data_IF_800009953679
#
_entry.id   IF_800009953679
#
_cell.length_a   1.000
_cell.length_b   1.000
_cell.length_c   1.000
_cell.angle_alpha   90.00
_cell.angle_beta   90.00
_cell.angle_gamma   90.00
#
_symmetry.space_group_name_H-M   'P 1'
#
loop_
_entity.id
_entity.type
_entity.pdbx_description
1 polymer ?
#
# COMPACT_ATOMS: atom_id res chain seq x y z
N UNK A 1 12.02 10.56 -10.17
CA UNK A 1 12.72 11.49 -9.30
C UNK A 1 13.66 10.26 -8.83
N UNK A 2 15.10 10.70 -7.95
CA UNK A 2 16.06 9.65 -7.24
C UNK A 2 15.77 10.42 -5.92
N UNK A 3 14.74 9.67 -5.30
CA UNK A 3 15.07 9.94 -3.96
C UNK A 3 16.49 9.46 -2.99
N UNK A 4 17.09 10.72 -2.58
CA UNK A 4 18.02 9.75 -1.85
C UNK A 4 17.66 9.50 -0.10
N UNK A 5 18.07 8.54 0.27
CA UNK A 5 18.37 8.27 1.60
C UNK A 5 18.33 9.51 2.75
N UNK A 6 19.22 10.46 2.41
CA UNK A 6 19.09 11.61 3.31
C UNK A 6 17.70 12.08 3.21
N UNK A 7 17.29 12.78 2.43
CA UNK A 7 16.30 13.13 1.89
C UNK A 7 15.10 12.46 2.47
N UNK A 8 15.09 11.28 2.14
CA UNK A 8 13.80 10.64 3.10
C UNK A 8 13.82 10.51 4.31
N UNK A 9 14.95 11.01 4.97
CA UNK A 9 15.51 10.28 6.57
C UNK A 9 14.77 11.85 6.85
N UNK A 10 15.73 12.68 5.95
CA UNK A 10 14.96 14.43 6.80
C UNK A 10 13.41 14.64 6.62
N UNK A 11 12.80 14.14 5.09
CA UNK A 11 11.30 14.65 5.55
C UNK A 11 10.85 13.69 6.07
N UNK A 12 11.10 12.33 6.73
CA UNK A 12 10.36 12.13 7.17
C UNK A 12 10.43 11.92 8.66
N UNK A 13 11.04 12.84 9.49
CA UNK A 13 11.25 13.57 10.55
C UNK A 13 10.13 14.22 11.48
N UNK A 14 9.82 13.40 12.72
CA UNK A 14 8.68 14.48 13.10
C UNK A 14 6.99 13.43 12.55
N UNK A 15 7.22 12.92 11.46
CA UNK A 15 5.99 12.02 11.00
C UNK A 15 5.59 10.69 12.06
N UNK A 16 3.85 10.40 11.90
CA UNK A 16 4.11 9.44 12.60
C UNK A 16 4.10 7.87 11.57
N UNK A 17 4.55 6.88 12.31
CA UNK A 17 4.48 5.74 11.67
C UNK A 17 3.66 4.70 11.95
N UNK A 18 2.72 4.75 11.13
CA UNK A 18 1.80 3.28 11.21
C UNK A 18 2.28 1.80 11.21
N UNK A 19 1.94 1.06 12.08
CA UNK A 19 2.43 -0.34 11.88
C UNK A 19 1.62 -1.17 12.39
N UNK A 20 1.79 -2.78 11.51
CA UNK A 20 1.33 -3.62 11.06
C UNK A 20 1.67 -4.50 12.24
N UNK A 21 1.39 -4.54 13.05
CA UNK A 21 1.85 -5.68 14.51
C UNK A 21 1.76 -7.31 13.99
N UNK A 22 1.01 -7.66 12.59
CA UNK A 22 0.53 -8.96 12.83
C UNK A 22 1.41 -9.52 11.57
N UNK A 23 1.78 -8.87 11.11
CA UNK A 23 3.07 -9.08 9.45
C UNK A 23 4.67 -8.51 10.19
N UNK A 24 4.41 -7.28 10.96
CA UNK A 24 5.66 -6.97 11.13
C UNK A 24 5.80 -5.61 9.76
N UNK A 25 4.86 -4.89 9.53
CA UNK A 25 5.07 -4.09 8.41
C UNK A 25 4.76 -2.66 9.26
N UNK A 26 5.80 -1.68 8.52
CA UNK A 26 5.59 -0.16 8.81
C UNK A 26 5.56 0.80 7.87
N UNK A 27 5.03 2.04 7.80
CA UNK A 27 4.50 2.97 6.73
C UNK A 27 4.54 4.27 7.42
N UNK A 28 5.18 5.07 6.67
CA UNK A 28 5.06 6.75 7.10
C UNK A 28 5.14 6.59 5.60
N UNK A 29 4.05 8.62 5.89
CA UNK A 29 3.80 9.05 4.65
C UNK A 29 5.03 10.58 4.74
N UNK A 30 5.55 10.22 4.29
CA UNK A 30 6.13 11.31 3.83
C UNK A 30 6.23 12.56 2.88
N UNK A 31 5.45 12.55 1.85
CA UNK A 31 4.37 13.29 1.67
C UNK A 31 3.32 12.65 1.10
N UNK A 32 2.19 13.35 1.39
CA UNK A 32 0.67 12.78 0.81
C UNK A 32 0.21 13.89 0.00
N UNK A 33 -1.01 14.07 -0.96
CA UNK A 33 -1.42 14.80 -2.29
C UNK A 33 -1.88 15.66 -1.46
N UNK A 34 -2.43 15.80 -0.19
CA UNK A 34 -2.27 17.32 0.25
C UNK A 34 -0.77 18.28 0.40
N UNK A 35 0.13 17.66 0.62
CA UNK A 35 0.96 18.26 0.72
C UNK A 35 1.71 18.24 -0.65
N UNK A 36 1.28 17.80 -1.87
CA UNK A 36 1.63 18.30 -2.85
C UNK A 36 1.13 18.53 -4.02
N UNK A 37 -0.75 19.06 -4.07
CA UNK A 37 -1.60 19.66 -4.61
C UNK A 37 -1.98 18.82 -5.64
N UNK A 38 -1.92 17.31 -5.08
CA UNK A 38 -2.19 15.97 -5.81
C UNK A 38 -1.12 15.19 -6.95
N UNK A 39 -0.21 16.13 -6.80
CA UNK A 39 1.09 16.06 -8.27
C UNK A 39 1.30 14.44 -7.41
N UNK A 40 1.64 14.02 -6.45
CA UNK A 40 2.07 12.52 -5.69
C UNK A 40 1.98 12.43 -4.25
N UNK A 41 2.22 11.51 -3.87
CA UNK A 41 1.88 10.64 -2.67
C UNK A 41 3.20 10.11 -2.37
N UNK A 42 4.34 10.12 -1.14
CA UNK A 42 5.36 9.68 -0.84
C UNK A 42 5.42 8.86 0.30
N UNK A 43 5.61 7.63 0.35
CA UNK A 43 5.47 6.66 1.32
C UNK A 43 6.86 5.98 1.62
N UNK A 44 7.39 6.20 2.88
CA UNK A 44 8.28 5.47 3.40
C UNK A 44 8.16 3.74 3.90
N UNK A 45 8.43 2.61 3.75
CA UNK A 45 7.78 1.60 4.64
C UNK A 45 8.96 0.61 4.25
N UNK A 46 8.63 -0.41 5.69
CA UNK A 46 9.81 -1.42 6.51
C UNK A 46 8.89 -2.34 6.52
N UNK A 47 9.47 -3.69 5.84
CA UNK A 47 9.10 -4.80 5.96
C UNK A 47 9.70 -6.02 6.86
N UNK A 48 9.35 -6.47 7.41
CA UNK A 48 10.09 -7.98 8.10
C UNK A 48 10.39 -8.60 6.81
N UNK A 49 11.26 -9.46 7.47
CA UNK A 49 11.42 -10.31 5.79
C UNK A 49 10.50 -11.65 6.32
N UNK A 50 10.45 -11.92 4.53
CA UNK A 50 8.91 -12.54 3.96
C UNK A 50 7.72 -12.30 4.07
N UNK A 51 7.37 -10.92 3.80
CA UNK A 51 6.65 -10.18 3.55
C UNK A 51 6.03 -10.12 2.09
N UNK A 52 4.67 -10.43 1.88
CA UNK A 52 4.26 -10.97 0.53
C UNK A 52 3.18 -10.00 -0.19
N UNK A 53 3.09 -9.25 -0.82
CA UNK A 53 2.40 -8.17 -1.75
C UNK A 53 1.74 -9.16 -2.48
N UNK A 54 0.37 -9.41 -2.63
CA UNK A 54 -0.09 -10.06 -3.44
C UNK A 54 -0.04 -9.34 -5.42
N UNK A 55 -0.20 -10.48 -6.23
CA UNK A 55 -0.65 -9.75 -7.82
C UNK A 55 -1.86 -9.20 -7.55
N UNK A 56 -1.56 -7.80 -7.93
CA UNK A 56 -2.59 -6.58 -8.00
C UNK A 56 -2.47 -5.96 -9.21
N UNK A 57 -3.07 -4.76 -9.81
CA UNK A 57 -2.94 -3.50 -10.65
C UNK A 57 -3.63 -2.69 -10.02
N UNK A 58 -3.51 -1.18 -10.43
CA UNK A 58 -4.19 -0.23 -10.60
C UNK A 58 -4.49 0.53 -11.91
N UNK A 59 -5.26 1.02 -12.23
CA UNK A 59 -6.23 1.77 -12.78
C UNK A 59 -5.49 3.50 -13.36
N UNK A 60 -5.56 3.86 -11.92
CA UNK A 60 -5.78 5.41 -11.64
C UNK A 60 -4.15 6.32 -11.67
N UNK A 61 -3.47 5.12 -11.23
CA UNK A 61 -1.92 5.88 -10.77
C UNK A 61 -0.69 4.86 -11.18
N UNK A 62 0.16 5.62 -11.37
CA UNK A 62 1.23 4.74 -11.82
C UNK A 62 2.07 4.40 -9.94
N UNK A 63 2.74 3.63 -9.73
CA UNK A 63 3.82 3.17 -8.41
C UNK A 63 5.39 3.63 -9.28
N UNK A 64 5.78 3.97 -8.16
CA UNK A 64 7.47 3.79 -8.50
C UNK A 64 8.18 3.52 -7.15
N UNK A 65 8.35 2.14 -7.05
CA UNK A 65 9.56 1.21 -5.90
C UNK A 65 10.83 2.07 -6.26
N UNK A 66 11.31 2.23 -4.78
CA UNK A 66 12.98 2.86 -4.79
C UNK A 66 13.17 2.14 -3.66
N UNK A 67 14.25 0.81 -3.72
CA UNK A 67 15.05 0.16 -2.77
C UNK A 67 16.22 0.85 -1.75
N UNK A 68 16.35 1.02 -0.73
CA UNK A 68 17.16 1.82 0.02
C UNK A 68 17.94 0.36 0.60
N UNK A 69 17.01 -0.38 1.41
CA UNK A 69 18.14 -1.78 1.89
C UNK A 69 16.88 -2.97 1.66
N UNK A 70 18.13 -4.01 1.51
CA UNK A 70 16.95 -5.59 1.30
C UNK A 70 16.85 -5.99 0.21
N UNK A 71 16.32 -6.77 -0.49
CA UNK A 71 16.16 -7.54 -1.66
C UNK A 71 14.39 -8.01 -1.85
N UNK A 72 14.02 -6.86 -3.11
CA UNK A 72 12.42 -7.23 -3.49
C UNK A 72 12.63 -8.11 -4.25
N UNK A 73 11.77 -9.05 -4.11
CA UNK A 73 11.68 -9.81 -6.13
C UNK A 73 10.44 -9.90 -6.06
N UNK A 74 9.54 -10.16 -7.45
CA UNK A 74 8.32 -9.74 -7.64
C UNK A 74 8.32 -10.18 -9.32
N UNK A 75 7.55 -9.64 -9.60
CA UNK A 75 6.82 -9.62 -11.17
C UNK A 75 6.07 -8.49 -11.60
N UNK A 76 6.38 -7.64 -12.38
CA UNK A 76 5.92 -6.56 -13.18
C UNK A 76 5.31 -6.74 -14.45
N UNK A 77 3.99 -6.72 -15.00
CA UNK A 77 3.77 -7.15 -16.16
C UNK A 77 4.45 -8.54 -16.55
N UNK A 78 4.30 -9.16 -16.06
CA UNK A 78 4.84 -10.36 -16.30
C UNK A 78 6.53 -11.09 -16.18
N UNK A 79 6.56 -9.54 -15.99
CA UNK A 79 8.19 -9.98 -16.48
C UNK A 79 9.29 -10.28 -14.50
N UNK A 80 9.87 -11.15 -14.58
CA UNK A 80 10.32 -11.33 -12.97
C UNK A 80 10.90 -9.93 -13.12
N UNK A 81 11.32 -9.50 -11.45
CA UNK A 81 12.06 -8.09 -11.40
C UNK A 81 12.61 -8.75 -10.35
N UNK A 82 13.66 -7.87 -9.70
CA UNK A 82 14.98 -7.89 -8.46
C UNK A 82 15.30 -6.64 -8.39
N UNK A 83 14.77 -6.23 -7.13
CA UNK A 83 15.57 -5.33 -7.02
C UNK A 83 16.87 -5.27 -5.66
N UNK A 84 17.89 -4.48 -5.50
CA UNK A 84 18.28 -4.28 -4.37
C UNK A 84 18.83 -2.98 -4.29
N UNK A 85 19.64 -2.55 -3.01
CA UNK A 85 19.78 -1.29 -2.62
C UNK A 85 20.59 -0.11 -3.78
N UNK A 86 19.43 0.45 -3.89
CA UNK A 86 19.82 1.56 -5.01
C UNK A 86 19.10 1.42 -6.06
N UNK A 87 18.46 0.16 -6.51
CA UNK A 87 17.63 0.54 -7.79
C UNK A 87 15.95 0.66 -7.24
N UNK A 88 15.19 0.65 -8.55
CA UNK A 88 14.52 0.76 -8.67
C UNK A 88 13.45 0.42 -9.78
N UNK A 89 12.17 0.68 -9.79
CA UNK A 89 11.42 -0.23 -10.40
C UNK A 89 9.81 0.70 -11.04
N UNK A 90 9.71 0.77 -12.30
CA UNK A 90 8.11 1.43 -12.51
C UNK A 90 6.94 0.44 -12.79
N UNK A 91 6.23 0.50 -12.05
CA UNK A 91 4.97 0.01 -12.39
C UNK A 91 3.36 0.84 -12.53
N UNK A 92 3.87 1.12 -14.12
CA UNK A 92 2.42 1.64 -15.19
C UNK A 92 1.03 1.08 -14.69
N UNK A 93 0.07 1.56 -14.92
CA UNK A 93 -1.39 1.59 -14.85
C UNK A 93 -1.64 0.66 -15.78
N UNK A 94 -2.45 -0.45 -15.54
CA UNK A 94 -2.88 -1.96 -15.68
C UNK A 94 -1.69 -2.63 -15.68
N UNK A 95 -0.63 -2.61 -14.85
CA UNK A 95 0.38 -3.72 -15.09
C UNK A 95 0.48 -4.46 -13.64
N UNK A 96 0.26 -5.88 -13.95
CA UNK A 96 -0.02 -6.45 -12.59
C UNK A 96 1.44 -6.93 -12.06
N UNK A 97 1.32 -6.49 -10.98
CA UNK A 97 2.79 -6.73 -10.14
C UNK A 97 2.36 -7.22 -8.43
N UNK A 98 3.42 -7.93 -8.16
CA UNK A 98 3.55 -8.55 -6.42
C UNK A 98 4.85 -8.74 -6.12
N UNK A 99 4.74 -8.85 -5.29
CA UNK A 99 6.17 -8.54 -4.53
C UNK A 99 6.45 -9.36 -3.28
N UNK A 100 7.64 -9.97 -3.07
CA UNK A 100 8.21 -10.54 -1.59
C UNK A 100 9.81 -10.04 -1.36
N UNK A 101 9.36 -9.71 -0.03
CA UNK A 101 10.75 -9.40 0.78
C UNK A 101 11.55 -10.54 0.61
N UNK A 102 12.70 -10.56 0.00
CA UNK A 102 13.39 -11.65 -0.17
C UNK A 102 14.85 -11.59 0.57
N UNK A 103 15.48 -12.68 1.73
CA UNK A 103 16.45 -12.79 2.28
C UNK A 103 16.11 -13.12 4.18
N UNK A 104 16.97 -12.54 4.68
CA UNK A 104 16.74 -12.06 6.46
C UNK A 104 16.87 -10.63 7.06
N UNK A 105 16.93 -9.61 5.60
CA UNK A 105 17.01 -8.31 6.14
C UNK A 105 15.58 -7.73 6.15
N UNK A 106 15.67 -7.02 6.90
CA UNK A 106 14.60 -5.88 6.76
C UNK A 106 14.64 -4.62 5.70
N UNK A 107 13.13 -5.21 4.43
CA UNK A 107 13.25 -4.18 3.95
C UNK A 107 12.93 -2.91 3.89
N UNK A 108 13.39 -2.25 3.68
CA UNK A 108 13.68 -0.56 3.67
C UNK A 108 13.61 -0.06 2.13
N UNK A 109 12.16 0.72 1.65
CA UNK A 109 12.22 1.31 0.57
C UNK A 109 10.94 2.51 0.64
N UNK A 110 11.06 3.47 -0.55
CA UNK A 110 10.05 4.33 -0.88
C UNK A 110 9.31 3.89 -1.91
N UNK A 111 7.62 4.35 -1.97
CA UNK A 111 6.81 4.08 -2.92
C UNK A 111 6.65 5.47 -3.10
N UNK A 112 6.68 6.05 -4.70
CA UNK A 112 5.56 6.72 -5.06
C UNK A 112 4.67 6.90 -5.51
N UNK A 113 3.72 7.24 -5.01
CA UNK A 113 2.18 6.89 -6.24
C UNK A 113 1.75 8.08 -7.10
N UNK A 114 1.62 8.31 -8.30
CA UNK A 114 1.54 9.64 -9.25
C UNK A 114 0.40 9.25 -10.00
N UNK A 115 -0.78 9.82 -10.10
CA UNK A 115 -0.54 11.32 -9.17
C UNK A 115 -1.18 10.63 -8.06
N UNK A 116 -1.59 11.56 -7.06
CA UNK A 116 -1.69 11.34 -5.50
C UNK A 116 -3.34 10.67 -5.33
N UNK A 117 -3.58 9.35 -4.93
CA UNK A 117 -4.75 9.18 -4.59
C UNK A 117 -4.92 9.08 -3.23
N UNK A 118 -5.96 9.72 -2.94
CA UNK A 118 -5.93 9.84 -1.25
C UNK A 118 -6.72 8.77 -0.47
N UNK A 119 -7.69 7.78 -1.49
CA UNK A 119 -8.03 6.77 -1.35
C UNK A 119 -7.00 5.55 -0.61
N UNK A 120 -6.06 5.50 -1.45
CA UNK A 120 -4.83 4.36 -1.53
C UNK A 120 -4.04 5.11 -0.18
N UNK A 121 -3.66 6.48 0.11
CA UNK A 121 -3.47 6.97 1.74
C UNK A 121 -4.16 6.56 2.70
N UNK A 122 -5.48 6.78 2.65
CA UNK A 122 -6.31 6.58 3.69
C UNK A 122 -6.27 5.10 4.09
N UNK A 123 -6.44 4.08 3.39
CA UNK A 123 -6.83 2.63 3.57
C UNK A 123 -5.40 2.03 3.55
N UNK A 124 -4.47 2.37 3.44
CA UNK A 124 -3.18 2.01 3.86
C UNK A 124 -2.88 1.83 5.36
N UNK A 125 -3.05 3.05 5.92
CA UNK A 125 -2.77 3.39 7.08
C UNK A 125 -4.15 2.52 7.75
N UNK A 126 -5.25 2.92 7.44
CA UNK A 126 -6.35 2.27 8.23
C UNK A 126 -6.04 0.54 8.55
N UNK A 127 -4.98 -0.20 7.16
CA UNK A 127 -5.08 -1.61 7.29
C UNK A 127 -4.24 -1.77 8.19
N UNK A 128 -2.86 -1.18 8.50
CA UNK A 128 -1.97 -1.32 9.45
C UNK A 128 -2.30 -0.75 10.73
N UNK A 129 -3.27 -0.14 11.04
CA UNK A 129 -3.77 -0.19 12.54
C UNK A 129 -4.90 -1.16 12.70
N UNK A 130 -5.51 -1.37 11.97
CA UNK A 130 -6.39 -2.57 11.74
C UNK A 130 -5.98 -3.84 12.37
N UNK A 131 -4.41 -3.79 11.92
CA UNK A 131 -3.71 -4.96 12.19
C UNK A 131 -3.53 -5.07 13.72
N UNK A 132 -3.12 -3.90 14.04
CA UNK A 132 -3.06 -3.97 15.41
C UNK A 132 -4.37 -4.22 16.32
N UNK A 133 -5.32 -3.61 15.90
CA UNK A 133 -6.46 -4.14 16.85
C UNK A 133 -6.82 -5.58 16.16
N UNK A 134 -6.17 -6.62 15.89
CA UNK A 134 -6.66 -7.70 15.51
C UNK A 134 -7.37 -7.74 14.67
N UNK A 135 -7.86 -7.23 13.42
CA UNK A 135 -9.02 -7.19 12.39
C UNK A 135 -8.52 -7.72 11.45
N UNK A 136 -7.10 -8.21 11.17
CA UNK A 136 -6.63 -8.70 10.39
C UNK A 136 -6.19 -10.27 10.48
N UNK A 137 -6.13 -10.85 9.62
CA UNK A 137 -5.33 -12.49 9.19
C UNK A 137 -3.57 -12.07 9.88
N UNK A 138 -3.02 -13.67 9.62
CA UNK A 138 -1.60 -13.03 10.22
C UNK A 138 -0.85 -12.82 8.41
N UNK A 139 -1.10 -13.15 7.81
CA UNK A 139 -1.28 -12.47 6.20
C UNK A 139 -1.69 -10.99 5.45
N UNK A 140 -2.04 -10.15 6.53
CA UNK A 140 -2.73 -8.97 6.32
C UNK A 140 -3.51 -8.48 6.25
N UNK A 141 -4.67 -9.86 5.39
CA UNK A 141 -5.84 -9.52 4.94
C UNK A 141 -7.07 -9.21 5.89
N UNK A 142 -8.11 -8.35 5.38
CA UNK A 142 -8.70 -7.72 6.53
C UNK A 142 -9.68 -9.47 7.05
N UNK A 143 -10.48 -9.30 8.02
CA UNK A 143 -11.06 -10.41 8.43
C UNK A 143 -12.39 -10.42 8.27
N UNK A 144 -12.84 -9.35 7.60
CA UNK A 144 -14.41 -9.13 7.16
C UNK A 144 -14.40 -8.74 5.65
N UNK A 145 -15.12 -8.76 5.21
CA UNK A 145 -15.11 -8.78 3.68
C UNK A 145 -15.73 -7.53 3.42
N UNK A 146 -16.33 -6.54 4.29
CA UNK A 146 -16.88 -5.39 4.01
C UNK A 146 -15.66 -4.85 3.94
N UNK A 147 -14.47 -5.21 5.27
CA UNK A 147 -13.58 -4.05 5.11
C UNK A 147 -12.72 -4.43 3.68
N UNK A 148 -11.94 -5.42 3.37
CA UNK A 148 -11.53 -6.09 2.40
C UNK A 148 -11.87 -5.18 1.27
N UNK A 149 -13.95 -5.21 0.97
CA UNK A 149 -13.85 -4.67 -0.26
C UNK A 149 -13.76 -3.03 -0.06
N UNK A 150 -13.76 -2.04 1.12
CA UNK A 150 -13.89 -0.64 1.14
C UNK A 150 -12.15 -0.86 0.73
N UNK A 151 -11.12 -1.16 1.11
CA UNK A 151 -10.01 -1.25 0.96
C UNK A 151 -9.51 -1.51 -0.26
N UNK A 152 -9.44 -2.40 -1.22
CA UNK A 152 -9.27 -2.90 -2.41
C UNK A 152 -10.17 -1.93 -3.56
N UNK A 153 -11.30 -1.65 -3.50
CA UNK A 153 -11.79 -0.93 -4.00
C UNK A 153 -11.58 0.69 -4.10
N UNK A 154 -11.89 1.27 -2.57
CA UNK A 154 -11.21 2.45 -2.50
C UNK A 154 -9.81 3.10 -2.61
N UNK A 155 -9.33 1.69 -2.38
CA UNK A 155 -7.43 2.11 -3.11
C UNK A 155 -7.00 1.70 -4.48
N UNK A 156 -7.90 1.62 -5.52
CA UNK A 156 -8.20 0.98 -6.54
C UNK A 156 -7.34 0.11 -6.66
N UNK A 157 -7.23 -1.08 -5.73
CA UNK A 157 -6.60 -1.97 -5.95
C UNK A 157 -7.20 -3.34 -6.62
N UNK A 158 -6.89 -3.53 -7.90
CA UNK A 158 -8.10 -4.73 -8.84
C UNK A 158 -7.04 -5.97 -9.08
N UNK A 159 -7.98 -7.06 -8.73
CA UNK A 159 -7.67 -8.48 -8.98
C UNK A 159 -7.29 -8.86 -10.49
N UNK A 160 -6.17 -9.96 -10.45
CA UNK A 160 -5.73 -10.09 -12.08
C UNK A 160 -6.49 -10.91 -12.22
N UNK A 161 -6.62 -11.55 -13.47
CA UNK A 161 -7.13 -12.99 -13.93
C UNK A 161 -7.89 -13.16 -13.72
N UNK A 162 -8.57 -14.90 -13.34
CA UNK A 162 -10.16 -15.26 -12.85
C UNK A 162 -10.80 -13.98 -11.84
N UNK A 163 -9.74 -13.43 -11.29
CA UNK A 163 -10.02 -12.38 -9.57
C UNK A 163 -10.63 -11.31 -10.42
N UNK A 164 -10.70 -10.78 -11.48
CA UNK A 164 -11.69 -9.71 -12.16
C UNK A 164 -12.78 -9.65 -12.11
N UNK A 165 -13.43 -11.08 -12.61
CA UNK A 165 -15.09 -11.54 -12.23
C UNK A 165 -15.30 -11.12 -10.72
N UNK A 166 -14.66 -11.09 -9.92
CA UNK A 166 -15.35 -10.77 -8.70
C UNK A 166 -15.34 -8.99 -8.50
N UNK A 167 -14.82 -8.71 -8.92
CA UNK A 167 -14.75 -6.75 -8.64
C UNK A 167 -16.21 -6.26 -9.11
N UNK A 168 -16.70 -6.70 -9.64
CA UNK A 168 -18.12 -6.21 -9.42
C UNK A 168 -19.42 -6.28 -8.28
N UNK A 169 -19.02 -7.16 -7.89
CA UNK A 169 -19.21 -7.78 -6.27
C UNK A 169 -18.55 -7.27 -5.56
N UNK A 170 -17.63 -6.65 -5.16
CA UNK A 170 -16.52 -5.90 -4.25
C UNK A 170 -17.21 -4.50 -4.08
N UNK A 171 -17.56 -4.11 -5.71
CA UNK A 171 -17.50 -2.74 -5.57
C UNK A 171 -18.97 -2.39 -4.97
N UNK A 172 -19.81 -3.80 -5.15
CA UNK A 172 -21.21 -3.66 -4.53
C UNK A 172 -20.99 -3.59 -3.07
N UNK A 173 -20.49 -4.64 -2.53
CA UNK A 173 -20.26 -4.70 -1.03
C UNK A 173 -19.57 -3.32 -0.64
N UNK A 174 -18.60 -2.65 -1.06
CA UNK A 174 -18.05 -1.72 -0.95
C UNK A 174 -18.68 -0.39 -0.88
N UNK A 175 -19.70 -0.48 -1.78
CA UNK A 175 -20.79 0.72 -2.03
C UNK A 175 -21.87 0.10 -0.83
N UNK A 176 -22.13 -0.77 -0.27
CA UNK A 176 -23.07 -0.83 0.69
C UNK A 176 -22.77 -0.81 2.07
N UNK A 177 -21.08 -0.82 2.19
CA UNK A 177 -20.21 -0.64 3.45
C UNK A 177 -20.25 0.68 3.43
N UNK A 178 -19.91 1.79 2.43
CA UNK A 178 -20.12 3.18 2.92
C UNK A 178 -21.86 3.74 3.08
N UNK A 179 -22.78 2.51 2.54
CA UNK A 179 -23.88 3.49 2.81
C UNK A 179 -24.15 3.15 4.21
N UNK A 180 -24.34 1.42 4.42
CA UNK A 180 -24.34 1.16 6.44
C UNK A 180 -23.47 1.85 7.17
N UNK A 181 -22.30 3.05 7.13
CA UNK A 181 -21.55 3.65 7.76
C UNK A 181 -20.45 2.48 8.07
N UNK A 182 -19.96 1.64 7.57
CA UNK A 182 -19.01 0.84 8.08
C UNK A 182 -18.24 1.51 7.45
N UNK A 183 -17.76 2.41 6.33
CA UNK A 183 -16.12 3.09 5.99
C UNK A 183 -16.19 4.48 7.06
N UNK A 184 -17.48 4.89 7.27
CA UNK A 184 -17.10 6.02 8.32
C UNK A 184 -16.93 5.40 9.77
N UNK A 185 -17.21 4.58 9.87
CA UNK A 185 -16.72 3.91 11.17
C UNK A 185 -15.09 3.13 11.52
N UNK A 186 -14.54 3.18 10.27
CA UNK A 186 -13.32 2.36 9.97
C UNK A 186 -12.22 4.20 9.48
N UNK A 187 -12.84 4.63 8.98
CA UNK A 187 -12.12 6.53 8.99
C UNK A 187 -11.74 7.20 10.34
N UNK A 188 -13.45 7.17 11.27
CA UNK A 188 -13.26 7.81 12.45
C UNK A 188 -12.34 7.13 13.56
N UNK A 189 -11.76 5.64 12.95
CA UNK A 189 -11.18 5.23 14.45
C UNK A 189 -9.49 4.98 13.73
N UNK A 190 -9.68 5.11 12.31
CA UNK A 190 -8.54 5.12 11.69
C UNK A 190 -7.50 5.96 11.14
N UNK A 191 -8.22 6.84 10.11
CA UNK A 191 -7.63 7.93 9.27
C UNK A 191 -7.71 9.08 10.09
N UNK A 192 -8.47 9.49 10.95
CA UNK A 192 -8.67 10.66 11.93
C UNK A 192 -7.60 11.75 11.10
N UNK A 193 -8.23 12.54 10.58
CA UNK A 193 -7.13 13.64 10.12
C UNK A 193 -7.38 14.75 11.41
N UNK A 194 -5.92 15.01 11.59
CA UNK A 194 -5.97 15.81 12.38
C UNK A 194 -7.34 16.94 12.75
#
# INVERSE_FOLDING_TARGET
>A
MNWTVEQITALREGRETFRDTAQGTALTWVRTGAETDGEYSLMYAEYAPGITVFPHFHTEYTETVHLFEGTLEGRVAGQEVVLTDGEETIVPPGAVHGWHSAGERTLRFVLEVRPAHAGFEKWLVALQRMASDGLTHADGRPKKLSHAALILVESDINLPGPGRALMPVLRLLARRARRTGVARQLEERYWRTP
#
